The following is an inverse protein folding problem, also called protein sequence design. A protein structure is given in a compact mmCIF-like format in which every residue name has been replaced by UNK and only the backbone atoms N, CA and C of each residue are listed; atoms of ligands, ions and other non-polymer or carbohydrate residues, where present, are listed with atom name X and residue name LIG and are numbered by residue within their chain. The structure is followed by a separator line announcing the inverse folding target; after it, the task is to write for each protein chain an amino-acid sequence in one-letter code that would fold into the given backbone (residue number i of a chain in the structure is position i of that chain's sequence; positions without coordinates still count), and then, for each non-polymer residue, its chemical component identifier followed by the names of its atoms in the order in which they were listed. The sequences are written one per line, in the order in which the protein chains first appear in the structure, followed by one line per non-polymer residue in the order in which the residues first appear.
data_IF_754019153737
#
_entry.id   IF_754019153737
#
_cell.length_a   1.000
_cell.length_b   1.000
_cell.length_c   1.000
_cell.angle_alpha   90.00
_cell.angle_beta   90.00
_cell.angle_gamma   90.00
#
_symmetry.space_group_name_H-M   'P 1'
#
loop_
_entity.id
_entity.type
_entity.pdbx_description
1 polymer ?
#
# COMPACT_ATOMS: atom_id res chain seq x y z
N UNK A 1 -38.27 18.37 10.04
CA UNK A 1 -37.26 17.99 9.00
C UNK A 1 -36.33 16.99 9.45
N UNK A 2 -35.74 16.16 7.90
CA UNK A 2 -35.36 15.17 8.26
C UNK A 2 -33.52 15.32 8.99
N UNK A 3 -33.92 15.00 10.00
CA UNK A 3 -32.62 15.08 10.98
C UNK A 3 -31.48 14.16 10.88
N UNK A 4 -31.24 13.69 9.52
CA UNK A 4 -30.51 12.79 8.81
C UNK A 4 -28.97 13.98 9.00
N UNK A 5 -27.67 13.35 8.46
CA UNK A 5 -26.57 14.18 7.97
C UNK A 5 -26.58 13.75 6.67
N UNK A 6 -25.82 14.87 6.00
CA UNK A 6 -25.41 14.75 4.57
C UNK A 6 -24.02 13.59 4.53
N UNK A 7 -24.63 12.72 3.10
CA UNK A 7 -23.74 11.77 2.94
C UNK A 7 -21.61 12.30 3.16
N UNK A 8 -21.22 11.31 3.67
CA UNK A 8 -19.83 11.20 4.43
C UNK A 8 -18.80 11.12 3.15
N UNK A 9 -19.19 10.82 1.59
CA UNK A 9 -18.27 10.99 1.11
C UNK A 9 -18.71 11.50 -0.21
N UNK A 10 -17.80 11.82 -1.32
CA UNK A 10 -18.60 12.38 -2.59
C UNK A 10 -19.67 11.64 -3.34
N UNK A 11 -20.48 11.77 -4.23
CA UNK A 11 -21.58 10.79 -4.79
C UNK A 11 -20.90 10.43 -6.08
N UNK A 12 -19.72 10.93 -6.45
CA UNK A 12 -19.18 10.36 -7.59
C UNK A 12 -17.53 9.68 -7.17
N UNK A 13 -17.98 9.59 -5.77
CA UNK A 13 -16.12 8.82 -5.41
C UNK A 13 -16.62 7.29 -5.60
N UNK A 14 -15.19 7.31 -6.55
CA UNK A 14 -15.15 5.91 -6.93
C UNK A 14 -13.98 4.98 -6.84
N UNK A 15 -13.81 4.07 -6.21
CA UNK A 15 -12.16 3.28 -5.12
C UNK A 15 -12.30 2.19 -6.36
N UNK A 16 -13.22 1.63 -6.80
CA UNK A 16 -12.95 0.33 -7.53
C UNK A 16 -12.04 -0.22 -8.02
N UNK A 17 -10.96 0.63 -8.53
CA UNK A 17 -9.69 0.56 -9.13
C UNK A 17 -8.64 0.51 -7.67
N UNK A 18 -8.98 0.59 -6.51
CA UNK A 18 -8.11 0.83 -5.52
C UNK A 18 -8.31 -0.53 -5.09
N UNK A 19 -7.11 -1.64 -4.99
CA UNK A 19 -7.11 -3.01 -4.68
C UNK A 19 -6.70 -3.15 -3.22
N UNK A 20 -6.56 -2.38 -2.77
CA UNK A 20 -6.21 -2.22 -1.32
C UNK A 20 -6.97 -1.24 -0.68
N UNK A 21 -7.24 -1.82 0.82
CA UNK A 21 -8.08 -0.43 1.57
C UNK A 21 -7.60 -0.58 2.91
N UNK A 22 -6.85 0.28 3.22
CA UNK A 22 -6.05 0.95 4.09
C UNK A 22 -6.79 0.80 6.06
N UNK A 23 -6.49 -0.27 6.66
CA UNK A 23 -7.34 -0.42 8.15
C UNK A 23 -6.62 0.22 8.96
N UNK A 24 -6.70 0.59 10.11
CA UNK A 24 -6.54 1.72 11.18
C UNK A 24 -6.84 0.69 12.52
N UNK A 25 -5.78 -0.27 12.22
CA UNK A 25 -5.66 -1.65 13.48
C UNK A 25 -5.28 -1.59 14.58
N UNK A 26 -4.85 -0.25 15.18
CA UNK A 26 -4.94 0.55 16.67
C UNK A 26 -6.42 0.87 16.69
N UNK A 27 -6.92 1.53 16.17
CA UNK A 27 -8.16 2.24 16.46
C UNK A 27 -9.52 1.15 15.71
N UNK A 28 -9.26 -0.13 14.86
CA UNK A 28 -10.18 -1.06 15.40
C UNK A 28 -9.72 -2.06 16.74
N UNK A 29 -8.81 -2.41 16.97
CA UNK A 29 -9.14 -3.26 17.63
C UNK A 29 -9.00 -2.69 19.43
N UNK A 30 -8.62 -1.26 19.77
CA UNK A 30 -9.38 -0.39 20.49
C UNK A 30 -10.58 0.46 20.63
N UNK A 31 -11.71 -0.28 19.34
CA UNK A 31 -12.92 0.23 19.49
C UNK A 31 -14.21 -0.64 19.91
N UNK A 32 -15.18 -0.03 20.71
CA UNK A 32 -16.33 -1.12 21.35
C UNK A 32 -16.65 -2.09 20.45
N UNK A 33 -16.50 -1.86 19.03
CA UNK A 33 -16.84 -3.21 18.16
C UNK A 33 -16.01 -4.45 18.29
N UNK A 34 -14.77 -4.61 18.67
CA UNK A 34 -14.23 -5.44 19.16
C UNK A 34 -14.25 -5.33 20.72
N UNK A 35 -14.94 -5.45 21.65
CA UNK A 35 -14.81 -5.40 22.69
C UNK A 35 -16.35 -5.78 23.42
N UNK A 36 -18.07 -5.41 22.27
CA UNK A 36 -19.13 -5.35 22.86
C UNK A 36 -19.61 -6.50 22.07
N UNK A 37 -18.99 -6.30 20.67
CA UNK A 37 -19.74 -7.76 19.81
C UNK A 37 -19.07 -8.97 19.41
N UNK A 38 -20.29 -9.96 19.01
CA UNK A 38 -19.76 -11.44 18.94
C UNK A 38 -18.88 -11.61 17.84
N UNK A 39 -17.52 -12.90 17.84
CA UNK A 39 -16.94 -12.65 16.34
C UNK A 39 -17.42 -12.78 15.25
N UNK A 40 -18.85 -13.10 15.28
CA UNK A 40 -19.55 -13.31 13.67
C UNK A 40 -20.05 -12.00 13.39
N UNK A 41 -20.32 -11.11 14.66
CA UNK A 41 -20.60 -9.86 14.15
C UNK A 41 -19.04 -8.44 13.61
N UNK A 42 -18.68 -8.87 14.61
CA UNK A 42 -17.09 -8.59 14.03
C UNK A 42 -16.43 -8.88 12.69
N UNK A 43 -16.91 -9.93 12.15
CA UNK A 43 -16.36 -10.62 10.81
C UNK A 43 -17.75 -9.96 9.95
N UNK A 44 -18.96 -10.11 9.98
CA UNK A 44 -19.93 -9.47 9.48
C UNK A 44 -19.21 -8.04 9.09
N UNK A 45 -18.99 -7.32 10.40
CA UNK A 45 -18.72 -5.78 10.25
C UNK A 45 -17.42 -5.30 9.15
N UNK A 46 -16.30 -5.98 8.95
CA UNK A 46 -15.12 -6.64 8.76
C UNK A 46 -15.56 -6.81 6.61
N UNK A 47 -16.98 -7.79 6.63
CA UNK A 47 -17.22 -7.85 5.59
C UNK A 47 -17.64 -6.76 4.89
N UNK A 48 -18.55 -5.96 5.66
CA UNK A 48 -19.64 -5.01 5.05
C UNK A 48 -18.04 -3.76 4.91
N UNK A 49 -17.58 -3.43 5.70
CA UNK A 49 -16.48 -2.16 5.55
C UNK A 49 -15.73 -2.66 4.40
N UNK A 50 -14.97 -3.58 3.82
CA UNK A 50 -14.34 -4.34 2.79
C UNK A 50 -15.50 -4.23 1.32
N UNK A 51 -16.48 -4.90 1.90
CA UNK A 51 -17.65 -4.31 0.23
C UNK A 51 -17.44 -2.67 -0.11
N UNK A 52 -17.92 -1.78 1.05
CA UNK A 52 -18.44 -0.58 1.20
C UNK A 52 -17.00 -0.10 0.40
N UNK A 53 -15.75 -0.59 0.56
CA UNK A 53 -14.81 0.74 -0.01
C UNK A 53 -14.94 0.58 -1.63
N UNK A 54 -15.58 -0.64 -2.27
CA UNK A 54 -15.81 -0.59 -3.57
C UNK A 54 -17.62 -0.37 -4.41
N UNK A 55 -18.19 0.10 -3.35
CA UNK A 55 -19.62 0.62 -3.48
C UNK A 55 -19.08 2.15 -4.47
N UNK A 56 -20.44 2.59 -4.92
CA UNK A 56 -20.12 4.17 -5.06
C UNK A 56 -21.73 4.89 -5.05
N UNK A 57 -21.56 5.90 -4.20
CA UNK A 57 -20.41 6.64 -3.40
C UNK A 57 -18.88 4.79 -2.47
N UNK A 58 -17.85 5.57 -2.10
CA UNK A 58 -17.58 4.20 -1.92
C UNK A 58 -17.29 4.87 -0.63
N UNK A 59 -17.09 3.94 0.68
CA UNK A 59 -17.66 3.98 1.99
C UNK A 59 -18.67 3.87 2.37
N UNK A 60 -19.90 3.63 1.36
CA UNK A 60 -21.05 3.49 1.71
C UNK A 60 -21.85 2.64 1.39
N UNK A 61 -23.08 2.08 1.69
CA UNK A 61 -24.11 1.14 1.29
C UNK A 61 -25.26 1.09 1.52
N UNK A 62 -26.30 0.16 0.69
CA UNK A 62 -28.02 0.63 0.71
C UNK A 62 -28.02 0.21 2.33
N UNK A 63 -29.15 0.87 2.22
CA UNK A 63 -29.83 -0.14 3.90
C UNK A 63 -31.15 -0.66 3.46
N UNK A 64 -30.36 -1.70 2.78
CA UNK A 64 -31.52 -2.90 2.63
C UNK A 64 -30.92 -4.66 3.30
N UNK A 65 -31.95 -5.20 3.92
CA UNK A 65 -31.18 -6.04 4.76
C UNK A 65 -30.98 -7.13 3.89
N UNK A 66 -31.86 -7.87 2.96
CA UNK A 66 -30.99 -8.88 2.03
C UNK A 66 -29.99 -8.42 1.24
N UNK A 67 -30.03 -7.14 0.87
CA UNK A 67 -28.45 -6.52 0.72
C UNK A 67 -27.43 -6.96 1.25
N UNK A 68 -27.45 -6.90 2.60
CA UNK A 68 -26.31 -6.36 3.74
C UNK A 68 -26.25 -7.93 3.84
N UNK A 69 -27.13 -9.05 4.65
CA UNK A 69 -27.17 -10.12 4.63
C UNK A 69 -26.06 -10.85 3.44
N UNK A 70 -26.61 -10.76 2.55
CA UNK A 70 -25.71 -10.94 1.21
C UNK A 70 -24.50 -11.29 1.14
N UNK A 71 -23.82 -9.89 1.54
CA UNK A 71 -22.53 -9.65 1.50
C UNK A 71 -22.07 -10.03 3.01
N UNK A 72 -22.38 -10.11 4.22
CA UNK A 72 -22.01 -10.36 5.19
C UNK A 72 -21.81 -12.04 5.63
N UNK A 73 -22.86 -12.78 4.23
CA UNK A 73 -22.15 -14.02 4.11
C UNK A 73 -24.21 -15.48 4.49
N UNK A 74 -24.60 -14.05 4.84
CA UNK A 74 -26.11 -14.67 5.91
C UNK A 74 -27.23 -15.08 4.44
N UNK A 75 -26.63 -15.70 3.33
CA UNK A 75 -27.19 -16.21 2.51
C UNK A 75 -27.26 -17.19 1.87
N UNK A 76 -28.01 -18.59 1.75
CA UNK A 76 -27.61 -19.93 1.66
C UNK A 76 -28.85 -19.99 1.09
N UNK A 77 -28.84 -20.84 -0.01
CA UNK A 77 -29.82 -21.45 -0.86
C UNK A 77 -30.78 -20.90 -1.68
N UNK A 78 -30.74 -19.39 -1.94
CA UNK A 78 -31.45 -18.49 -2.31
C UNK A 78 -32.03 -17.54 -1.08
N UNK A 79 -32.19 -18.03 -0.05
CA UNK A 79 -32.88 -17.65 1.00
C UNK A 79 -32.03 -16.80 2.14
N UNK A 80 -32.30 -15.81 3.05
CA UNK A 80 -31.92 -15.02 3.68
C UNK A 80 -31.55 -16.07 5.31
N UNK A 81 -30.15 -16.32 5.77
CA UNK A 81 -30.36 -17.21 6.80
C UNK A 81 -30.91 -16.15 8.59
N UNK A 82 -31.65 -17.07 8.74
CA UNK A 82 -32.27 -15.95 9.99
C UNK A 82 -31.77 -15.78 11.61
N UNK A 83 -30.44 -16.28 11.19
CA UNK A 83 -29.20 -16.00 12.10
C UNK A 83 -28.39 -14.85 11.87
N UNK A 84 -28.72 -13.83 10.78
CA UNK A 84 -28.76 -12.54 10.33
C UNK A 84 -28.98 -11.90 11.26
N UNK A 85 -30.66 -11.51 11.92
CA UNK A 85 -30.72 -11.06 12.86
C UNK A 85 -30.85 -10.22 14.00
N UNK A 86 -29.52 -11.78 14.41
CA UNK A 86 -29.62 -11.83 15.88
C UNK A 86 -27.89 -11.11 15.13
N UNK A 87 -27.04 -10.97 14.43
CA UNK A 87 -25.75 -10.67 14.50
C UNK A 87 -26.18 -8.86 13.82
N UNK A 88 -26.90 -8.47 12.70
CA UNK A 88 -26.97 -6.92 11.99
C UNK A 88 -26.85 -5.82 12.87
N UNK A 89 -26.99 -6.07 14.06
CA UNK A 89 -26.59 -4.79 14.90
C UNK A 89 -25.20 -4.45 15.08
N UNK A 90 -24.65 -5.45 15.41
CA UNK A 90 -22.99 -5.31 16.06
C UNK A 90 -22.35 -5.56 14.15
N UNK A 91 -22.83 -6.21 13.42
CA UNK A 91 -22.54 -5.82 11.90
C UNK A 91 -22.50 -4.24 11.27
N UNK A 92 -23.80 -4.10 12.03
CA UNK A 92 -23.86 -2.20 11.22
C UNK A 92 -23.18 -1.09 13.25
N UNK A 93 -22.45 -1.83 13.88
CA UNK A 93 -21.85 -0.97 14.37
C UNK A 93 -21.04 0.59 13.92
N UNK A 94 -21.70 1.26 14.14
CA UNK A 94 -20.88 2.62 13.84
C UNK A 94 -21.48 2.99 12.62
N UNK A 95 -22.44 2.61 12.12
CA UNK A 95 -22.96 3.18 10.35
C UNK A 95 -24.12 3.89 10.80
N UNK A 96 -24.01 5.16 10.19
CA UNK A 96 -25.19 6.55 10.01
C UNK A 96 -25.53 6.15 8.83
N UNK A 97 -27.33 6.28 8.98
CA UNK A 97 -27.59 6.53 7.51
C UNK A 97 -27.79 8.14 7.34
N UNK A 98 -27.65 8.31 6.17
CA UNK A 98 -27.78 10.13 5.43
C UNK A 98 -28.50 10.30 4.76
N UNK A 99 -29.16 11.61 4.15
CA UNK A 99 -30.10 11.96 3.40
C UNK A 99 -30.06 11.59 1.92
N UNK A 100 -28.99 10.71 1.52
CA UNK A 100 -29.40 9.62 0.56
C UNK A 100 -30.08 8.45 0.89
N UNK A 101 -30.25 8.23 1.79
CA UNK A 101 -30.76 6.68 2.23
C UNK A 101 -29.58 5.89 2.28
N UNK A 102 -28.87 5.76 1.91
CA UNK A 102 -27.44 5.09 2.09
C UNK A 102 -26.82 5.21 3.52
N UNK A 103 -26.29 4.24 4.29
CA UNK A 103 -25.51 3.67 5.31
C UNK A 103 -24.29 4.68 4.76
N UNK A 104 -23.26 5.07 5.86
CA UNK A 104 -22.24 5.14 5.94
C UNK A 104 -21.46 4.64 7.09
N UNK A 105 -20.06 4.49 7.10
CA UNK A 105 -19.41 4.26 8.18
C UNK A 105 -18.20 5.47 8.72
N UNK A 106 -17.82 6.55 9.65
CA UNK A 106 -17.78 7.44 9.75
C UNK A 106 -15.96 7.18 9.46
N UNK A 107 -15.43 6.29 10.33
CA UNK A 107 -13.82 5.71 10.13
C UNK A 107 -13.56 5.49 8.78
N UNK A 108 -14.40 4.85 7.50
CA UNK A 108 -14.11 4.46 6.40
C UNK A 108 -14.18 5.61 5.46
N UNK A 109 -15.56 6.79 5.63
CA UNK A 109 -15.02 7.84 5.07
C UNK A 109 -14.05 8.84 5.12
N UNK A 110 -13.38 8.71 6.39
CA UNK A 110 -12.13 9.59 6.25
C UNK A 110 -11.23 8.75 5.64
N UNK A 111 -10.80 7.60 5.56
CA UNK A 111 -10.25 6.99 4.47
C UNK A 111 -10.42 6.94 2.83
N UNK A 112 -11.36 6.98 2.49
CA UNK A 112 -11.95 6.91 1.60
C UNK A 112 -11.61 8.12 1.20
N UNK A 113 -12.15 9.54 1.43
CA UNK A 113 -12.18 10.74 1.19
C UNK A 113 -10.59 10.34 0.69
N UNK A 114 -9.50 10.70 1.80
CA UNK A 114 -8.40 10.81 1.66
C UNK A 114 -7.49 9.96 0.28
N UNK A 115 -8.33 9.21 0.18
CA UNK A 115 -8.03 8.30 -0.86
C UNK A 115 -8.29 8.54 -2.25
N UNK A 116 -9.73 9.46 -2.43
CA UNK A 116 -10.49 10.07 -3.20
C UNK A 116 -9.24 11.56 -3.16
N UNK A 117 -9.32 12.56 -3.34
CA UNK A 117 -8.13 13.31 -2.52
C UNK A 117 -7.16 12.97 -3.38
N UNK A 118 -6.19 12.03 -2.63
CA UNK A 118 -4.76 11.58 -4.02
C UNK A 118 -5.02 10.93 -4.41
N UNK A 119 -6.28 10.48 -5.09
CA UNK A 119 -6.37 10.36 -6.76
C UNK A 119 -6.59 11.13 -7.71
N UNK A 120 -7.05 12.46 -6.91
CA UNK A 120 -7.31 13.81 -7.59
C UNK A 120 -6.06 14.12 -7.73
N UNK A 121 -5.42 14.19 -6.99
CA UNK A 121 -3.77 15.33 -6.87
C UNK A 121 -3.10 14.81 -7.86
N UNK A 122 -2.78 13.58 -7.48
CA UNK A 122 -1.86 12.57 -8.60
C UNK A 122 -2.52 12.70 -9.95
N UNK A 123 -3.41 13.06 -10.81
CA UNK A 123 -3.79 13.30 -12.08
C UNK A 123 -3.66 14.63 -11.90
N UNK A 124 -3.76 15.90 -10.90
CA UNK A 124 -3.32 16.70 -11.56
C UNK A 124 -2.04 17.36 -11.36
N UNK A 125 -1.25 16.36 -10.69
CA UNK A 125 0.10 16.56 -10.70
C UNK A 125 0.57 16.23 -12.30
N UNK A 126 -0.18 15.05 -12.99
CA UNK A 126 -0.04 14.53 -14.13
C UNK A 126 -0.39 15.80 -15.02
N UNK A 127 -1.74 15.96 -15.09
CA UNK A 127 -1.91 16.84 -15.73
C UNK A 127 -0.55 18.80 -15.65
N UNK A 128 -0.39 18.95 -14.73
CA UNK A 128 1.04 19.94 -14.49
C UNK A 128 2.19 19.77 -14.89
N UNK A 129 2.38 18.24 -15.35
CA UNK A 129 3.99 17.55 -15.76
C UNK A 129 3.71 18.09 -17.41
N UNK A 130 2.26 17.62 -18.04
CA UNK A 130 2.18 17.57 -18.99
C UNK A 130 2.60 18.82 -19.80
N UNK A 131 1.22 20.27 -19.44
CA UNK A 131 1.23 21.07 -19.51
C UNK A 131 2.63 21.92 -19.38
N UNK A 132 3.30 21.53 -18.21
CA UNK A 132 5.03 22.05 -18.19
C UNK A 132 5.87 22.07 -19.40
N UNK A 133 5.57 20.28 -19.70
CA UNK A 133 6.54 20.26 -20.99
C UNK A 133 5.78 20.64 -22.24
N UNK A 134 4.76 20.60 -22.42
CA UNK A 134 4.07 21.96 -23.14
C UNK A 134 4.44 23.22 -23.50
N UNK A 135 4.38 24.15 -22.49
CA UNK A 135 4.73 25.07 -21.72
C UNK A 135 6.40 25.67 -22.45
N UNK A 136 7.27 24.61 -22.33
CA UNK A 136 8.30 24.62 -23.05
C UNK A 136 8.39 24.34 -24.88
N UNK A 137 7.73 24.22 -24.89
CA UNK A 137 7.61 23.76 -26.66
C UNK A 137 6.99 25.04 -26.64
N UNK A 138 6.08 25.67 -26.41
CA UNK A 138 4.88 26.94 -26.29
C UNK A 138 5.87 28.38 -26.60
N UNK A 139 7.14 28.59 -25.33
CA UNK A 139 7.97 29.39 -25.52
C UNK A 139 8.80 29.37 -26.43
N UNK A 140 9.65 27.99 -26.94
CA UNK A 140 10.00 27.80 -27.87
C UNK A 140 9.55 28.11 -29.90
N UNK A 141 7.96 29.01 -29.50
CA UNK A 141 7.37 29.03 -30.50
C UNK A 141 6.72 30.31 -30.06
N UNK A 142 7.18 31.03 -29.29
CA UNK A 142 6.58 32.49 -28.71
C UNK A 142 5.36 32.48 -28.32
N UNK A 143 4.41 31.27 -28.21
CA UNK A 143 3.61 31.40 -27.72
C UNK A 143 3.47 31.71 -26.27
N UNK A 144 2.16 32.31 -25.84
CA UNK A 144 1.64 32.37 -24.23
C UNK A 144 1.52 31.23 -23.79
N UNK A 145 1.92 30.74 -22.19
CA UNK A 145 1.81 29.72 -22.04
C UNK A 145 0.62 29.66 -21.62
N UNK A 146 -0.11 28.16 -21.15
CA UNK A 146 -1.25 27.60 -20.67
C UNK A 146 -1.01 27.34 -19.74
N UNK A 147 -2.20 27.69 -18.67
CA UNK A 147 -2.21 27.79 -17.54
C UNK A 147 -2.56 26.46 -16.48
N UNK A 148 -2.77 25.63 -15.96
CA UNK A 148 -2.99 24.65 -15.75
C UNK A 148 -4.00 25.48 -13.54
N UNK A 149 -5.36 25.24 -13.37
CA UNK A 149 -6.20 25.46 -12.46
C UNK A 149 -5.20 25.21 -11.26
N UNK A 150 -5.63 25.71 -9.69
CA UNK A 150 -5.20 24.97 -8.90
C UNK A 150 -5.79 23.72 -8.44
N UNK A 151 -5.74 22.45 -7.90
CA UNK A 151 -6.21 21.80 -7.38
C UNK A 151 -7.32 21.98 -7.12
N UNK A 152 -8.09 22.32 -5.75
CA UNK A 152 -9.57 22.47 -5.42
C UNK A 152 -10.32 23.14 -6.59
N UNK A 153 -9.73 23.84 -7.47
CA UNK A 153 -10.58 24.69 -8.57
C UNK A 153 -10.71 23.75 -9.93
N UNK A 154 -9.52 22.91 -9.88
CA UNK A 154 -9.95 21.71 -11.13
C UNK A 154 -10.38 20.92 -10.63
N UNK A 155 -10.70 20.62 -9.42
CA UNK A 155 -11.84 19.31 -8.70
C UNK A 155 -12.96 20.07 -8.63
N UNK A 156 -13.70 21.34 -8.18
CA UNK A 156 -14.60 22.15 -8.36
C UNK A 156 -15.67 22.22 -10.12
N UNK A 157 -14.59 21.89 -10.29
CA UNK A 157 -14.92 22.39 -12.39
C UNK A 157 -15.06 20.73 -13.05
N UNK A 158 -15.23 19.99 -11.72
CA UNK A 158 -15.65 18.61 -12.45
C UNK A 158 -13.98 17.92 -12.81
N UNK A 159 -13.17 18.43 -12.46
CA UNK A 159 -11.93 17.45 -13.35
C UNK A 159 -11.38 17.36 -14.68
N UNK A 160 -12.00 18.62 -15.43
CA UNK A 160 -11.99 18.45 -16.55
C UNK A 160 -10.79 17.91 -17.64
N UNK A 161 -10.48 17.60 -18.32
CA UNK A 161 -9.35 16.55 -19.31
C UNK A 161 -8.67 18.20 -19.54
N UNK A 162 -7.18 17.64 -20.02
CA UNK A 162 -6.25 18.13 -20.97
C UNK A 162 -7.19 19.25 -21.69
N UNK A 163 -7.80 18.05 -22.65
CA UNK A 163 -8.51 19.03 -24.05
C UNK A 163 -9.78 19.51 -23.61
N UNK A 164 -10.36 19.67 -22.56
CA UNK A 164 -11.47 20.38 -22.16
C UNK A 164 -11.18 21.78 -21.52
N UNK A 165 -9.55 21.52 -20.69
CA UNK A 165 -9.10 23.08 -20.17
C UNK A 165 -8.88 23.81 -21.53
N UNK A 166 -8.22 23.00 -22.77
CA UNK A 166 -7.39 24.07 -23.79
C UNK A 166 -8.09 23.54 -25.20
N UNK A 167 -9.36 23.73 -25.33
CA UNK A 167 -9.81 23.30 -26.47
C UNK A 167 -8.95 23.70 -27.72
N UNK A 168 -8.64 24.61 -28.16
CA UNK A 168 -8.09 25.37 -29.05
C UNK A 168 -6.89 24.52 -29.28
N UNK A 169 -6.05 24.23 -28.84
CA UNK A 169 -4.59 22.96 -28.53
C UNK A 169 -5.19 22.07 -29.32
N UNK A 170 -6.37 21.36 -29.02
CA UNK A 170 -6.70 20.19 -30.24
C UNK A 170 -7.81 20.49 -31.21
N UNK A 171 -8.21 21.40 -31.57
CA UNK A 171 -9.31 22.25 -32.40
C UNK A 171 -8.35 22.20 -33.89
N UNK A 172 -7.57 20.71 -34.25
CA UNK A 172 -7.82 21.18 -36.10
C UNK A 172 -8.74 21.24 -36.26
N UNK A 173 -8.53 22.06 -37.28
CA UNK A 173 -9.11 23.04 -38.61
C UNK A 173 -8.76 21.57 -39.22
N UNK A 174 -9.89 21.06 -40.32
CA UNK A 174 -9.66 20.45 -41.60
C UNK A 174 -9.17 20.93 -42.80
N UNK A 175 -7.49 21.03 -42.93
CA UNK A 175 -6.91 21.82 -43.58
C UNK A 175 -7.27 20.88 -44.72
N UNK A 176 -8.27 21.28 -46.00
CA UNK A 176 -8.01 20.41 -47.46
C UNK A 176 -7.11 21.21 -48.02
N UNK A 177 -6.21 19.73 -47.90
CA UNK A 177 -4.89 20.15 -49.21
C UNK A 177 -5.54 20.10 -50.88
N UNK A 178 -6.13 21.66 -50.89
CA UNK A 178 -5.71 22.11 -51.83
C UNK A 178 -4.30 22.71 -52.64
N UNK A 179 -3.21 22.11 -52.60
CA UNK A 179 -2.10 22.03 -52.82
C UNK A 179 -2.46 21.34 -54.07
N UNK A 180 -2.26 22.75 -55.00
CA UNK A 180 -2.31 22.94 -56.92
C UNK A 180 -1.09 22.35 -57.65
N UNK A 181 -0.94 20.69 -57.51
CA UNK A 181 0.43 20.60 -58.08
C UNK A 181 0.42 20.67 -59.33
N UNK A 182 1.43 21.79 -59.80
CA UNK A 182 1.00 22.73 -61.16
C UNK A 182 2.31 22.01 -62.18
N UNK A 183 2.21 20.89 -62.14
CA UNK A 183 3.27 19.96 -63.44
C UNK A 183 3.62 20.71 -64.45
N UNK A 184 4.82 20.72 -64.39
CA UNK A 184 5.12 21.82 -65.74
C UNK A 184 5.16 20.96 -66.95
N UNK A 185 4.47 20.85 -68.04
CA UNK A 185 4.49 20.30 -69.36
C UNK A 185 5.60 20.85 -70.16
N UNK A 186 6.83 20.21 -70.41
CA UNK A 186 7.59 20.78 -71.06
C UNK A 186 8.04 18.76 -72.13
N UNK A 187 8.16 19.01 -73.66
CA UNK A 187 7.77 17.78 -74.20
C UNK A 187 9.11 17.36 -74.67
N UNK A 188 9.36 16.15 -74.82
CA UNK A 188 10.85 15.68 -75.47
C UNK A 188 9.72 14.47 -76.76
N UNK A 189 10.67 14.55 -77.75
CA UNK A 189 9.76 13.50 -78.96
C UNK A 189 9.83 12.29 -79.10
N UNK A 190 9.17 11.25 -79.75
CA UNK A 190 9.00 9.89 -79.69
C UNK A 190 9.86 9.64 -81.38
N UNK A 191 11.28 8.90 -81.32
CA UNK A 191 11.20 8.15 -82.66
C UNK A 191 11.22 6.10 -82.59
N UNK A 192 11.03 5.83 -83.67
CA UNK A 192 11.49 3.77 -83.66
C UNK A 192 11.91 3.39 -82.68
N UNK A 193 11.28 2.03 -82.36
CA UNK A 193 10.79 1.45 -83.51
C UNK A 193 11.01 -0.21 -83.09
N UNK A 194 10.36 -1.47 -83.86
CA UNK A 194 10.34 -2.76 -84.00
C UNK A 194 9.49 -3.44 -83.00
N UNK A 195 8.29 -4.57 -83.47
CA UNK A 195 8.06 -5.78 -83.20
C UNK A 195 8.68 -6.75 -83.93
N UNK A 196 8.31 -8.25 -83.98
CA UNK A 196 7.14 -8.89 -83.64
C UNK A 196 7.50 -9.97 -82.53
N UNK A 197 6.68 -11.00 -82.36
CA UNK A 197 5.54 -11.73 -82.68
C UNK A 197 4.74 -12.54 -82.49
N UNK A 198 3.42 -13.31 -82.75
CA UNK A 198 2.78 -14.57 -82.29
C UNK A 198 2.14 -14.72 -81.08
N UNK A 199 1.26 -15.25 -80.99
CA UNK A 199 -0.20 -15.14 -81.68
C UNK A 199 -1.51 -16.07 -80.72
N UNK A 200 -2.58 -16.17 -81.47
CA UNK A 200 -3.73 -16.50 -81.31
C UNK A 200 -4.15 -16.98 -79.29
N UNK A 201 -5.76 -16.44 -79.48
CA UNK A 201 -6.71 -16.15 -80.63
C UNK A 201 -8.10 -16.58 -80.46
N UNK A 202 -9.30 -16.16 -79.74
CA UNK A 202 -10.62 -16.56 -80.72
C UNK A 202 -11.44 -17.07 -79.20
N UNK A 203 -12.48 -16.11 -78.96
CA UNK A 203 -13.98 -16.28 -78.82
C UNK A 203 -14.72 -17.50 -78.24
N UNK A 204 -15.46 -17.37 -77.04
CA UNK A 204 -16.52 -17.98 -76.59
C UNK A 204 -17.60 -17.33 -75.34
N UNK A 205 -18.32 -16.79 -76.19
CA UNK A 205 -19.95 -17.36 -75.56
C UNK A 205 -21.09 -17.71 -75.93
N UNK A 206 -22.17 -18.47 -75.58
CA UNK A 206 -22.55 -18.15 -74.51
C UNK A 206 -23.79 -19.47 -73.57
N UNK A 207 -24.31 -19.19 -72.80
CA UNK A 207 -25.44 -19.19 -71.89
C UNK A 207 -25.74 -20.97 -72.11
N UNK A 208 -26.04 -21.55 -70.86
CA UNK A 208 -26.92 -22.41 -70.77
C UNK A 208 -27.66 -22.60 -69.48
N UNK A 209 -29.25 -22.87 -69.42
CA UNK A 209 -29.56 -22.82 -69.00
C UNK A 209 -30.30 -24.25 -68.26
N UNK A 210 -30.17 -25.00 -67.04
CA UNK A 210 -31.17 -25.67 -66.04
C UNK A 210 -30.99 -25.94 -64.67
N UNK A 211 -31.80 -26.02 -63.85
CA UNK A 211 -32.01 -26.57 -62.60
C UNK A 211 -31.86 -27.92 -62.40
N UNK A 212 -31.06 -28.62 -61.39
CA UNK A 212 -31.68 -29.71 -60.14
C UNK A 212 -31.28 -28.59 -58.75
N UNK A 213 -32.06 -29.08 -57.64
CA UNK A 213 -31.50 -28.46 -56.37
C UNK A 213 -31.58 -29.56 -55.34
N UNK A 214 -31.12 -29.15 -54.10
CA UNK A 214 -30.99 -29.91 -52.74
C UNK A 214 -31.14 -28.86 -51.82
N UNK A 215 -31.60 -29.20 -50.56
CA UNK A 215 -31.69 -28.39 -49.17
C UNK A 215 -30.63 -28.27 -48.30
N UNK A 216 -30.17 -26.97 -48.11
CA UNK A 216 -29.93 -27.02 -46.49
C UNK A 216 -29.75 -25.46 -45.90
N UNK A 217 -30.18 -25.41 -44.99
CA UNK A 217 -30.07 -24.75 -43.82
C UNK A 217 -29.67 -23.01 -44.48
N UNK A 218 -30.47 -21.82 -43.99
CA UNK A 218 -30.59 -20.61 -43.98
C UNK A 218 -29.90 -19.27 -42.34
N UNK A 219 -28.64 -19.15 -43.12
CA UNK A 219 -27.93 -18.87 -42.03
C UNK A 219 -28.13 -17.28 -42.47
N UNK A 220 -28.55 -15.90 -42.20
CA UNK A 220 -28.66 -14.78 -42.68
C UNK A 220 -29.33 -13.91 -41.88
N UNK A 221 -28.90 -12.78 -41.45
CA UNK A 221 -27.87 -11.64 -41.66
C UNK A 221 -27.75 -10.67 -40.63
N UNK A 222 -27.14 -10.02 -40.22
CA UNK A 222 -26.40 -9.11 -39.17
C UNK A 222 -25.02 -8.36 -39.44
N UNK A 223 -25.19 -7.31 -40.31
CA UNK A 223 -23.87 -6.28 -40.79
C UNK A 223 -22.98 -5.18 -39.74
N UNK A 224 -21.85 -5.40 -40.57
CA UNK A 224 -21.14 -4.58 -39.58
C UNK A 224 -21.77 -2.99 -39.15
N UNK A 225 -20.90 -2.32 -38.96
CA UNK A 225 -19.96 -0.93 -38.92
C UNK A 225 -19.10 -1.21 -38.02
N UNK A 226 -17.74 -1.35 -38.81
CA UNK A 226 -16.75 -0.33 -37.75
C UNK A 226 -16.70 1.27 -37.97
N UNK A 227 -15.59 2.27 -37.56
CA UNK A 227 -14.17 2.16 -36.98
C UNK A 227 -13.57 3.70 -36.39
N UNK A 228 -12.83 4.09 -35.79
CA UNK A 228 -11.70 3.43 -34.67
C UNK A 228 -11.51 4.69 -33.72
N UNK A 229 -10.50 4.38 -32.92
CA UNK A 229 -9.60 3.60 -32.37
C UNK A 229 -8.53 3.93 -31.63
N UNK A 230 -8.03 2.74 -30.93
CA UNK A 230 -6.29 2.40 -30.06
C UNK A 230 -5.07 3.01 -29.86
N UNK A 231 -4.97 4.24 -29.10
CA UNK A 231 -3.51 4.42 -28.85
C UNK A 231 -2.93 3.79 -27.42
N UNK A 232 -1.80 2.54 -27.29
CA UNK A 232 -1.57 1.99 -26.35
C UNK A 232 -0.18 2.54 -25.59
N UNK A 233 -0.58 1.41 -24.26
CA UNK A 233 0.55 2.45 -23.21
C UNK A 233 1.67 0.55 -23.27
N UNK A 234 3.06 1.16 -23.78
CA UNK A 234 3.81 0.30 -23.28
C UNK A 234 4.65 0.80 -21.96
N UNK A 235 5.17 -0.08 -21.62
CA UNK A 235 6.28 0.06 -19.87
C UNK A 235 7.26 0.20 -20.44
N UNK A 236 8.24 0.57 -19.47
CA UNK A 236 9.30 1.22 -18.99
C UNK A 236 9.97 1.83 -17.71
N UNK A 237 10.68 0.29 -17.15
CA UNK A 237 11.08 0.89 -15.56
C UNK A 237 12.83 1.95 -16.14
N UNK A 238 12.47 2.99 -15.35
CA UNK A 238 14.01 3.28 -14.92
C UNK A 238 14.37 4.31 -13.53
N UNK A 239 15.58 3.63 -12.83
CA UNK A 239 16.07 4.74 -11.93
C UNK A 239 15.66 5.72 -11.59
N UNK A 240 15.76 6.25 -9.80
CA UNK A 240 15.52 7.83 -9.50
C UNK A 240 16.27 7.96 -8.48
N UNK A 241 17.92 8.63 -9.13
CA UNK A 241 18.41 8.87 -7.69
C UNK A 241 18.05 10.61 -7.74
N UNK A 242 17.83 10.48 -6.91
CA UNK A 242 16.90 12.00 -6.25
C UNK A 242 18.17 12.91 -5.59
N UNK A 243 19.34 13.49 -6.04
CA UNK A 243 20.16 14.76 -5.64
C UNK A 243 19.65 15.95 -5.37
N UNK A 244 19.36 16.55 -3.97
CA UNK A 244 18.72 17.75 -3.39
C UNK A 244 19.59 19.08 -3.66
N UNK A 245 19.03 19.77 -4.00
CA UNK A 245 19.79 21.09 -4.49
C UNK A 245 19.47 22.27 -3.08
N UNK A 246 20.20 22.59 -2.57
CA UNK A 246 20.11 23.48 -1.27
C UNK A 246 19.64 25.04 -1.13
N UNK A 247 19.25 25.84 -0.65
CA UNK A 247 18.99 27.05 -0.93
C UNK A 247 19.23 27.76 0.18
N UNK A 248 20.28 28.65 0.23
CA UNK A 248 20.81 29.19 1.17
C UNK A 248 20.13 30.81 1.65
N UNK A 249 20.05 31.48 2.76
CA UNK A 249 19.76 32.19 3.42
C UNK A 249 20.52 32.83 4.45
N UNK A 250 21.45 33.52 4.65
CA UNK A 250 21.64 33.98 6.12
C UNK A 250 21.78 35.10 6.35
N UNK A 251 23.47 35.55 7.02
CA UNK A 251 23.29 36.96 8.40
C UNK A 251 23.08 36.65 9.78
N UNK A 252 23.67 37.07 10.69
CA UNK A 252 24.92 37.64 10.87
C UNK A 252 25.24 37.98 12.07
N UNK A 253 26.35 38.10 12.72
CA UNK A 253 27.04 38.37 14.13
C UNK A 253 26.94 37.50 15.08
N UNK A 254 27.84 38.21 16.29
CA UNK A 254 29.05 38.54 16.54
C UNK A 254 29.93 37.64 17.44
N UNK A 255 31.16 38.46 17.55
CA UNK A 255 32.46 38.50 18.25
C UNK A 255 32.33 37.90 19.72
N UNK A 256 33.37 36.71 19.84
CA UNK A 256 35.05 37.12 20.57
C UNK A 256 34.85 36.92 21.91
N UNK A 257 35.47 36.12 22.49
CA UNK A 257 35.61 35.78 24.34
C UNK A 257 37.11 34.70 24.50
N UNK A 258 38.16 34.82 24.67
CA UNK A 258 39.18 33.83 25.38
C UNK A 258 39.32 33.67 26.97
N UNK A 259 40.20 32.71 27.42
CA UNK A 259 39.85 32.12 28.45
C UNK A 259 41.05 32.14 30.04
N UNK A 260 40.29 31.17 30.72
CA UNK A 260 41.97 30.84 31.50
C UNK A 260 41.68 29.63 32.57
N UNK A 261 43.00 28.55 32.73
CA UNK A 261 43.04 27.52 33.55
C UNK A 261 42.72 27.41 35.30
N UNK A 262 42.62 26.39 35.42
CA UNK A 262 43.29 26.11 36.76
C UNK A 262 42.58 25.40 37.54
N UNK A 263 42.71 23.99 38.03
CA UNK A 263 43.86 22.99 38.01
C UNK A 263 44.21 22.43 39.48
N UNK A 264 44.49 21.24 39.79
CA UNK A 264 44.84 20.90 40.81
C UNK A 264 43.52 20.17 42.15
N UNK A 265 44.12 19.72 43.35
CA UNK A 265 44.89 18.00 43.48
C UNK A 265 44.05 17.58 44.71
N UNK A 266 43.62 16.38 44.64
CA UNK A 266 45.16 14.96 44.59
C UNK A 266 45.32 14.64 45.95
N UNK A 267 45.48 13.35 46.01
CA UNK A 267 45.69 11.81 47.69
C UNK A 267 44.52 11.98 47.70
N UNK A 268 44.23 10.54 47.94
CA UNK A 268 45.27 8.98 48.78
C UNK A 268 45.37 8.80 50.20
N UNK A 269 44.21 7.98 50.49
CA UNK A 269 44.97 7.27 51.63
C UNK A 269 44.18 5.10 51.79
N UNK A 270 45.13 4.74 51.71
CA UNK A 270 44.63 2.95 51.62
C UNK A 270 44.90 2.87 53.16
N UNK A 271 43.94 1.95 53.81
CA UNK A 271 44.84 0.41 54.03
C UNK A 271 43.07 -0.38 55.27
N UNK A 272 43.70 -1.84 54.93
CA UNK A 272 43.41 -2.77 55.62
C UNK A 272 42.33 -2.89 56.38
N UNK A 273 42.10 -3.91 56.86
CA UNK A 273 42.07 -5.63 57.05
C UNK A 273 40.70 -6.39 57.45
N UNK A 274 40.36 -7.41 57.10
CA UNK A 274 40.25 -8.57 57.69
C UNK A 274 38.83 -9.81 57.20
N UNK A 275 39.26 -11.04 57.33
CA UNK A 275 38.51 -12.25 56.89
C UNK A 275 37.67 -13.00 57.73
N UNK A 276 36.58 -13.09 57.39
CA UNK A 276 35.29 -14.71 57.76
C UNK A 276 34.91 -15.14 56.31
N UNK A 277 34.77 -16.52 56.46
CA UNK A 277 34.43 -16.87 55.82
C UNK A 277 33.10 -18.55 56.01
N UNK A 278 31.97 -18.06 55.19
CA UNK A 278 30.70 -19.50 55.38
C UNK A 278 29.44 -18.97 54.50
N UNK A 279 29.36 -20.16 53.11
CA UNK A 279 28.08 -21.03 52.82
C UNK A 279 27.12 -19.45 52.94
N UNK A 280 25.97 -20.32 51.44
CA UNK A 280 24.88 -19.60 51.65
C UNK A 280 24.68 -19.57 49.70
N UNK A 281 23.86 -20.67 49.31
CA UNK A 281 23.39 -19.92 47.78
C UNK A 281 22.74 -19.02 47.72
N UNK A 282 22.59 -17.88 46.64
CA UNK A 282 21.44 -16.90 46.73
C UNK A 282 21.64 -16.00 45.45
N UNK A 283 20.28 -15.82 44.53
CA UNK A 283 20.35 -14.91 43.84
C UNK A 283 20.74 -14.24 43.63
N UNK A 284 21.98 -13.45 42.16
CA UNK A 284 21.83 -12.76 42.10
C UNK A 284 21.64 -11.54 42.28
N UNK A 285 21.53 -10.66 42.75
CA UNK A 285 21.03 -9.10 43.04
C UNK A 285 21.72 -7.92 42.52
N UNK A 286 20.90 -7.82 41.74
CA UNK A 286 21.69 -6.13 40.74
C UNK A 286 22.34 -5.10 41.87
N UNK A 287 23.21 -4.78 41.69
CA UNK A 287 23.74 -3.76 42.45
C UNK A 287 23.70 -2.33 41.28
N UNK A 288 22.26 -1.81 42.58
CA UNK A 288 22.48 -0.40 42.30
C UNK A 288 23.64 0.40 42.41
N UNK A 289 24.66 1.54 41.61
CA UNK A 289 25.26 2.38 41.78
C UNK A 289 24.94 3.42 42.14
N UNK A 290 25.12 4.37 43.13
CA UNK A 290 24.51 5.83 43.75
C UNK A 290 24.34 6.50 41.92
N UNK A 291 23.33 7.16 42.11
CA UNK A 291 22.66 8.02 41.09
C UNK A 291 23.83 9.19 40.48
N UNK A 292 24.83 9.78 41.13
CA UNK A 292 25.98 10.61 40.65
C UNK A 292 26.86 9.87 39.81
N UNK A 293 26.93 8.13 40.49
CA UNK A 293 27.82 7.64 39.75
C UNK A 293 27.56 6.72 38.24
N UNK A 294 26.27 6.88 38.27
CA UNK A 294 25.45 5.95 37.60
C UNK A 294 25.40 7.20 35.89
N UNK A 295 24.79 8.33 36.73
CA UNK A 295 25.02 9.60 35.59
C UNK A 295 26.43 9.64 34.81
N UNK A 296 27.58 9.54 35.27
CA UNK A 296 29.26 9.77 34.99
C UNK A 296 28.94 8.57 33.65
N UNK A 297 28.91 7.44 34.17
CA UNK A 297 28.85 6.23 33.31
C UNK A 297 27.81 6.40 32.04
N UNK A 298 26.90 6.42 32.16
CA UNK A 298 26.00 7.05 30.98
C UNK A 298 26.69 7.88 30.12
N UNK A 299 27.20 9.09 30.64
CA UNK A 299 27.76 10.26 29.64
C UNK A 299 28.90 9.74 28.71
N UNK A 300 29.32 8.80 29.45
CA UNK A 300 30.97 7.98 28.90
C UNK A 300 30.51 7.06 28.02
N UNK A 301 29.50 6.20 27.74
CA UNK A 301 29.07 5.58 26.82
C UNK A 301 28.73 5.88 26.15
N UNK A 302 27.90 7.25 26.40
CA UNK A 302 27.44 7.75 25.02
C UNK A 302 28.43 8.49 24.21
N UNK A 303 29.70 9.06 24.99
CA UNK A 303 30.62 9.87 24.39
C UNK A 303 31.19 8.83 23.72
N UNK A 304 32.10 7.64 23.83
CA UNK A 304 32.63 6.92 23.64
C UNK A 304 31.89 5.79 22.24
N UNK A 305 30.05 5.81 22.21
CA UNK A 305 29.44 5.51 21.47
C UNK A 305 29.25 6.19 20.37
N UNK A 306 30.03 8.03 20.14
CA UNK A 306 29.56 8.87 19.25
C UNK A 306 28.22 9.49 19.23
N UNK A 307 27.45 9.23 20.62
CA UNK A 307 26.26 9.78 20.35
C UNK A 307 25.81 11.24 20.41
N UNK A 308 25.41 11.97 20.09
CA UNK A 308 25.40 13.67 20.01
C UNK A 308 24.44 13.90 21.60
N UNK A 309 24.76 14.51 22.26
CA UNK A 309 24.08 15.62 23.61
C UNK A 309 24.52 16.41 24.32
N UNK A 310 23.41 17.34 24.80
CA UNK A 310 23.79 18.33 25.31
C UNK A 310 24.39 18.26 26.53
N UNK A 311 25.58 19.48 27.37
CA UNK A 311 26.50 19.38 28.57
C UNK A 311 25.48 19.61 29.69
N UNK A 312 24.40 19.58 29.78
CA UNK A 312 23.05 20.02 30.32
C UNK A 312 21.60 19.45 29.94
N UNK A 313 21.85 18.25 29.31
CA UNK A 313 20.62 17.71 28.33
C UNK A 313 19.73 16.99 29.87
N UNK A 314 19.00 17.66 30.32
CA UNK A 314 18.34 17.14 31.38
C UNK A 314 17.44 15.91 31.69
N UNK A 315 17.35 15.08 30.07
CA UNK A 315 16.94 13.45 29.70
C UNK A 315 17.83 12.40 30.48
N UNK A 316 19.11 12.77 30.78
CA UNK A 316 20.50 12.11 31.11
C UNK A 316 20.54 12.32 32.41
N UNK A 317 20.51 13.72 33.45
CA UNK A 317 20.05 13.23 34.72
C UNK A 317 18.62 12.98 35.00
N UNK A 318 17.95 12.91 34.78
CA UNK A 318 16.44 11.87 34.88
C UNK A 318 16.72 10.38 34.99
N UNK A 319 17.55 9.92 34.25
CA UNK A 319 17.76 8.26 33.67
C UNK A 319 17.67 7.20 34.57
N UNK A 320 19.12 8.04 35.87
CA UNK A 320 18.59 7.25 36.82
C UNK A 320 18.20 7.38 37.99
N UNK A 321 17.07 8.07 37.97
CA UNK A 321 16.22 8.27 38.81
C UNK A 321 14.99 7.46 38.25
N UNK A 322 14.78 7.23 36.71
CA UNK A 322 13.96 6.48 36.06
C UNK A 322 14.26 5.06 36.30
N UNK A 323 15.49 4.74 37.10
CA UNK A 323 15.87 3.29 37.34
C UNK A 323 16.81 2.65 35.22
N UNK A 324 17.35 3.51 34.44
CA UNK A 324 17.78 3.34 33.31
C UNK A 324 19.00 2.48 34.63
N UNK A 325 19.14 1.60 33.66
CA UNK A 325 20.62 0.88 34.01
C UNK A 325 22.09 1.21 32.52
N UNK A 326 22.98 0.50 32.90
CA UNK A 326 24.15 0.85 32.06
C UNK A 326 23.74 -0.35 30.72
N UNK A 327 22.97 -1.18 31.02
CA UNK A 327 22.81 -2.57 29.86
C UNK A 327 21.34 -2.20 29.36
N UNK A 328 20.59 -1.26 29.77
CA UNK A 328 19.57 -0.54 29.10
C UNK A 328 20.17 0.64 28.28
N UNK A 329 20.81 1.02 28.67
CA UNK A 329 21.62 2.05 27.72
C UNK A 329 22.18 1.51 26.32
N UNK A 330 22.82 0.68 26.72
CA UNK A 330 23.96 -0.33 25.40
C UNK A 330 22.80 -1.08 24.55
N UNK A 331 21.71 -1.48 25.05
CA UNK A 331 20.38 -1.95 24.48
C UNK A 331 19.36 -1.31 23.64
N UNK A 332 19.55 0.16 24.45
CA UNK A 332 18.98 1.26 23.76
C UNK A 332 19.80 1.56 22.51
N UNK A 333 21.35 2.14 22.06
CA UNK A 333 22.28 2.19 20.97
C UNK A 333 22.07 1.17 20.14
N UNK A 334 22.10 0.08 20.89
CA UNK A 334 22.20 -1.07 19.08
C UNK A 334 20.72 -1.40 19.22
N UNK A 335 19.99 -0.98 19.43
CA UNK A 335 18.52 -0.81 19.09
C UNK A 335 18.37 0.54 17.79
N UNK A 336 18.97 1.04 18.74
CA UNK A 336 19.26 2.88 17.77
C UNK A 336 19.69 2.54 16.59
N UNK A 337 20.77 2.23 16.52
CA UNK A 337 21.80 1.78 15.21
C UNK A 337 20.74 0.56 14.37
N UNK A 338 20.10 0.01 14.86
CA UNK A 338 19.38 -1.50 13.75
C UNK A 338 18.11 -0.41 13.45
N UNK A 339 17.71 0.61 13.78
CA UNK A 339 16.40 0.90 13.53
C UNK A 339 17.00 2.34 12.47
N UNK A 340 18.31 3.32 12.57
CA UNK A 340 19.22 3.39 11.48
C UNK A 340 19.32 3.15 10.08
N UNK A 341 19.77 1.92 10.33
CA UNK A 341 19.87 0.74 9.03
C UNK A 341 18.82 0.36 8.20
N UNK A 342 17.40 0.37 8.76
CA UNK A 342 16.44 -0.18 8.42
C UNK A 342 15.63 1.09 7.98
N UNK A 343 15.91 2.29 7.79
CA UNK A 343 15.17 3.19 8.10
C UNK A 343 16.35 3.89 6.67
N UNK A 344 17.39 2.91 6.15
CA UNK A 344 18.46 4.14 5.29
C UNK A 344 18.89 5.31 5.96
N UNK A 345 19.37 5.43 6.78
CA UNK A 345 18.76 6.97 7.13
C UNK A 345 20.52 7.01 7.99
N UNK A 346 21.33 7.87 7.31
CA UNK A 346 22.39 8.44 8.07
C UNK A 346 22.63 9.35 9.50
N UNK A 347 21.61 9.89 9.48
CA UNK A 347 21.35 11.12 10.52
C UNK A 347 21.77 10.36 12.21
N UNK A 348 22.54 10.97 12.46
CA UNK A 348 23.68 10.26 14.15
C UNK A 348 22.18 9.55 14.77
N UNK A 349 22.87 9.31 16.10
CA UNK A 349 21.99 9.09 17.41
C UNK A 349 21.93 10.06 18.04
N UNK A 350 20.75 10.43 18.68
CA UNK A 350 20.70 11.24 19.85
C UNK A 350 20.30 10.82 21.31
N UNK A 351 20.54 11.88 21.72
CA UNK A 351 19.78 11.34 23.05
C UNK A 351 18.35 11.44 23.46
N UNK A 352 17.55 12.19 22.61
CA UNK A 352 16.29 11.95 22.23
C UNK A 352 15.35 10.91 21.86
N UNK A 353 16.41 10.17 20.95
CA UNK A 353 15.65 8.80 20.34
C UNK A 353 16.26 7.84 21.18
N UNK A 354 17.33 7.76 22.45
CA UNK A 354 17.60 6.84 23.37
C UNK A 354 16.35 7.42 24.45
N UNK A 355 16.12 8.51 24.26
CA UNK A 355 15.43 8.61 25.73
C UNK A 355 13.83 7.73 24.99
N UNK A 356 13.75 7.87 24.05
CA UNK A 356 12.01 7.06 23.47
C UNK A 356 12.56 5.95 23.87
N UNK A 357 13.52 5.11 23.21
CA UNK A 357 13.80 3.54 23.32
C UNK A 357 13.95 2.93 24.65
N UNK A 358 14.20 3.77 25.41
CA UNK A 358 15.09 3.60 27.41
C UNK A 358 13.44 4.04 28.10
N UNK A 359 12.54 4.23 27.18
CA UNK A 359 11.16 3.94 27.61
C UNK A 359 10.43 3.08 27.64
N UNK A 360 10.60 2.71 26.38
CA UNK A 360 9.62 1.18 26.26
C UNK A 360 10.19 0.13 26.80
N UNK A 361 11.90 0.11 26.76
CA UNK A 361 12.51 -1.33 27.35
C UNK A 361 12.28 -0.83 29.00
N UNK A 362 12.08 0.10 29.77
CA UNK A 362 11.42 -0.15 31.13
C UNK A 362 10.32 -0.28 31.18
N UNK A 363 9.61 -0.05 29.81
CA UNK A 363 8.24 -0.35 29.90
C UNK A 363 8.03 -2.01 29.81
N UNK A 364 8.61 -2.48 28.75
CA UNK A 364 9.00 -4.14 28.63
C UNK A 364 9.14 -4.89 30.24
N UNK A 365 10.41 -4.29 30.76
CA UNK A 365 10.89 -4.80 32.34
C UNK A 365 9.97 -4.33 33.65
N UNK A 366 8.80 -3.40 33.23
CA UNK A 366 7.80 -3.23 34.05
C UNK A 366 6.44 -4.10 33.79
N UNK A 367 6.60 -4.61 32.56
CA UNK A 367 5.49 -5.44 31.70
C UNK A 367 5.84 -6.85 33.32
N UNK A 368 4.82 -7.17 34.03
CA UNK A 368 4.82 -8.90 34.00
C UNK A 368 4.82 -9.68 33.00
N UNK A 369 5.93 -10.80 33.01
CA UNK A 369 5.60 -11.96 32.74
C UNK A 369 3.98 -12.49 32.57
N UNK A 370 3.62 -12.52 31.49
CA UNK A 370 1.96 -13.67 31.68
C UNK A 370 2.83 -14.90 31.33
N UNK A 371 2.54 -15.66 33.07
CA UNK A 371 2.74 -17.01 33.09
C UNK A 371 2.03 -18.21 32.52
N UNK A 372 1.03 -17.55 31.44
CA UNK A 372 0.22 -18.47 30.73
C UNK A 372 0.77 -19.83 30.36
N UNK A 373 0.71 -21.28 30.87
CA UNK A 373 1.31 -22.43 30.47
C UNK A 373 1.18 -22.51 28.97
N UNK A 374 2.73 -22.11 28.29
CA UNK A 374 2.42 -22.55 27.09
C UNK A 374 2.51 -23.92 26.62
N UNK A 375 0.78 -24.46 26.61
CA UNK A 375 0.51 -25.55 25.66
C UNK A 375 0.97 -25.39 24.28
N UNK A 376 1.56 -26.53 23.48
CA UNK A 376 2.34 -26.59 22.36
C UNK A 376 1.05 -26.01 21.25
N UNK A 377 1.06 -24.68 20.99
CA UNK A 377 -0.05 -24.34 20.37
C UNK A 377 0.41 -24.46 18.84
N UNK A 378 -0.73 -25.33 18.43
CA UNK A 378 -0.66 -25.52 16.73
C UNK A 378 0.17 -25.01 15.89
N UNK A 379 1.14 -25.91 15.71
CA UNK A 379 2.41 -25.52 15.03
C UNK A 379 1.98 -25.00 13.54
N UNK A 380 1.59 -25.17 13.13
CA UNK A 380 0.76 -24.95 11.72
C UNK A 380 0.33 -24.10 11.32
N UNK A 381 -0.29 -23.13 12.48
CA UNK A 381 -1.09 -21.66 12.66
C UNK A 381 -0.06 -20.81 12.68
N UNK A 382 1.41 -20.98 12.67
CA UNK A 382 2.58 -19.98 12.29
C UNK A 382 3.64 -20.31 11.47
N UNK A 383 4.05 -19.53 11.38
CA UNK A 383 5.48 -19.58 10.29
C UNK A 383 6.58 -19.90 11.05
N UNK A 384 7.13 -19.71 12.16
CA UNK A 384 7.91 -20.05 13.37
C UNK A 384 7.67 -21.43 13.60
N UNK A 385 6.55 -22.15 13.81
CA UNK A 385 5.90 -22.93 14.32
C UNK A 385 6.34 -24.16 12.70
N UNK A 386 5.91 -23.42 11.68
CA UNK A 386 5.89 -24.35 10.74
C UNK A 386 7.62 -24.76 10.21
N UNK A 387 8.47 -23.40 10.46
CA UNK A 387 9.97 -23.75 10.45
C UNK A 387 10.21 -24.62 11.76
N UNK A 388 10.43 -24.34 12.75
CA UNK A 388 10.47 -24.96 13.61
C UNK A 388 10.12 -26.65 13.93
N UNK A 389 9.03 -26.89 13.13
CA UNK A 389 8.38 -28.33 12.56
C UNK A 389 8.89 -28.87 11.76
N UNK A 390 9.65 -27.99 10.39
CA UNK A 390 10.02 -28.65 9.34
C UNK A 390 11.62 -29.00 9.70
N UNK A 391 12.56 -28.26 10.63
CA UNK A 391 13.68 -28.49 11.48
C UNK A 391 13.58 -30.08 12.19
N UNK A 392 12.53 -30.72 12.81
CA UNK A 392 12.19 -31.29 13.25
C UNK A 392 12.23 -32.78 12.15
N UNK A 393 11.33 -32.59 11.25
CA UNK A 393 11.65 -33.48 9.84
C UNK A 393 12.83 -33.48 9.19
N UNK A 394 13.64 -32.28 9.29
CA UNK A 394 15.18 -32.55 8.17
C UNK A 394 14.63 -31.85 7.19
N UNK A 395 13.61 -30.66 7.18
CA UNK A 395 13.35 -30.08 5.87
C UNK A 395 13.62 -28.44 6.43
N UNK A 396 14.56 -28.06 5.87
CA UNK A 396 14.80 -26.65 5.67
C UNK A 396 14.58 -25.43 4.64
N UNK A 397 14.42 -24.58 4.52
CA UNK A 397 14.34 -24.08 3.55
C UNK A 397 15.06 -23.56 2.51
N UNK A 398 14.94 -23.86 1.30
CA UNK A 398 16.03 -23.85 0.55
C UNK A 398 16.24 -22.25 0.07
N UNK A 399 17.17 -21.60 -0.06
CA UNK A 399 17.88 -20.32 -0.19
C UNK A 399 17.17 -19.69 -1.36
N UNK A 400 16.56 -20.19 -2.65
CA UNK A 400 15.12 -19.30 -3.40
C UNK A 400 14.26 -20.22 -3.24
N UNK A 401 13.85 -21.00 -2.44
CA UNK A 401 12.42 -21.63 -2.51
C UNK A 401 11.90 -20.87 -1.98
N UNK A 402 10.41 -20.09 -2.73
CA UNK A 402 8.88 -19.50 -1.96
C UNK A 402 8.90 -19.97 -0.51
N UNK A 403 8.44 -19.22 0.57
CA UNK A 403 7.75 -19.76 1.76
C UNK A 403 6.34 -20.90 1.61
N UNK A 404 5.47 -20.12 -0.01
CA UNK A 404 4.29 -21.36 0.05
C UNK A 404 4.55 -23.06 -0.18
N UNK A 405 6.02 -23.01 -0.76
CA UNK A 405 6.53 -24.64 -1.34
C UNK A 405 7.23 -24.92 -0.50
N UNK A 406 8.10 -24.58 0.95
CA UNK A 406 8.42 -25.08 1.97
C UNK A 406 7.17 -25.40 2.50
N UNK A 407 5.84 -24.47 2.94
CA UNK A 407 5.07 -24.95 3.95
C UNK A 407 4.19 -26.44 3.48
N UNK A 408 4.43 -26.07 2.03
CA UNK A 408 3.99 -27.67 1.78
C UNK A 408 4.76 -29.00 1.67
N UNK A 409 5.56 -28.96 1.86
CA UNK A 409 7.22 -29.61 1.68
C UNK A 409 6.54 -30.17 3.43
N UNK A 410 6.66 -29.41 3.99
CA UNK A 410 6.64 -29.77 5.59
C UNK A 410 5.47 -30.59 6.35
N UNK A 411 4.48 -30.08 4.82
CA UNK A 411 3.05 -30.63 5.86
C UNK A 411 2.85 -31.91 4.88
N UNK A 412 3.26 -32.16 3.85
CA UNK A 412 3.93 -33.70 3.34
C UNK A 412 4.27 -34.37 4.32
N UNK A 413 5.91 -34.07 4.64
CA UNK A 413 6.28 -34.56 5.36
C UNK A 413 5.76 -35.06 6.77
N UNK A 414 4.79 -33.77 7.70
CA UNK A 414 4.24 -34.47 8.73
C UNK A 414 2.72 -35.30 8.37
N UNK A 415 2.21 -35.57 7.31
CA UNK A 415 1.31 -36.46 6.89
C UNK A 415 0.13 -35.57 6.78
N UNK A 416 -0.66 -36.64 6.96
CA UNK A 416 -2.20 -36.77 7.27
C UNK A 416 -2.86 -35.65 8.39
N UNK A 417 -3.23 -35.06 8.73
CA UNK A 417 -3.72 -33.87 9.81
C UNK A 417 -4.55 -32.56 9.87
N UNK A 418 -4.74 -31.71 10.85
CA UNK A 418 -5.59 -30.79 10.87
C UNK A 418 -5.03 -29.51 9.77
N UNK A 419 -3.54 -29.54 9.66
CA UNK A 419 -2.70 -28.71 8.87
C UNK A 419 -2.95 -28.51 7.63
N UNK A 420 -4.06 -29.70 7.39
CA UNK A 420 -4.70 -29.78 5.47
C UNK A 420 -6.03 -29.21 5.64
N UNK A 421 -6.86 -29.52 6.45
CA UNK A 421 -7.78 -28.69 6.39
C UNK A 421 -8.20 -26.90 6.75
N UNK A 422 -7.11 -26.96 7.51
CA UNK A 422 -6.45 -25.21 7.81
C UNK A 422 -5.78 -24.76 6.51
N UNK A 423 -4.93 -25.04 5.88
CA UNK A 423 -4.40 -25.10 4.35
C UNK A 423 -5.53 -24.94 3.18
N UNK A 424 -6.18 -25.67 3.37
CA UNK A 424 -7.50 -26.14 2.36
C UNK A 424 -8.40 -24.96 2.85
N UNK A 425 -8.89 -24.80 3.90
CA UNK A 425 -9.85 -23.65 4.62
C UNK A 425 -8.71 -22.40 3.37
N UNK A 426 -7.81 -21.81 4.22
CA UNK A 426 -7.48 -20.77 3.48
C UNK A 426 -7.42 -20.50 1.89
N UNK A 427 -7.09 -21.55 1.18
CA UNK A 427 -7.42 -22.19 -0.31
C UNK A 427 -8.91 -21.75 -0.75
N UNK A 428 -9.62 -22.09 -0.18
CA UNK A 428 -10.98 -22.60 -0.22
C UNK A 428 -11.52 -20.81 -0.39
N UNK A 429 -11.09 -20.13 0.08
CA UNK A 429 -11.12 -18.28 0.76
C UNK A 429 -10.94 -17.39 -0.54
N UNK A 430 -9.22 -17.73 -0.81
CA UNK A 430 -8.89 -17.17 -2.15
C UNK A 430 -9.25 -17.72 -3.17
N UNK A 431 -9.84 -18.74 -3.41
CA UNK A 431 -10.43 -19.31 -5.05
C UNK A 431 -11.65 -18.68 -4.62
N UNK A 432 -12.39 -17.91 -6.12
CA UNK A 432 -13.71 -17.40 -6.36
C UNK A 432 -14.28 -18.96 -6.46
N UNK A 433 -15.48 -18.50 -6.40
CA UNK A 433 -16.84 -19.63 -6.47
C UNK A 433 -16.97 -20.30 -8.01
N UNK A 434 -15.97 -21.56 -7.92
CA UNK A 434 -15.95 -22.69 -9.05
C UNK A 434 -17.73 -22.75 -9.58
N UNK A 435 -17.46 -22.63 -10.78
CA UNK A 435 -19.23 -23.09 -11.27
C UNK A 435 -19.38 -24.52 -11.62
N UNK A 436 -20.37 -24.78 -10.86
CA UNK A 436 -20.60 -26.24 -10.70
C UNK A 436 -20.98 -27.01 -12.10
N UNK A 437 -21.37 -25.95 -13.10
CA UNK A 437 -21.36 -26.33 -14.42
C UNK A 437 -20.09 -27.26 -14.81
N UNK A 438 -18.50 -27.18 -14.14
CA UNK A 438 -17.51 -27.50 -14.71
C UNK A 438 -17.56 -28.72 -14.47
N UNK A 439 -17.96 -29.43 -13.50
CA UNK A 439 -17.87 -30.81 -12.76
C UNK A 439 -18.82 -31.61 -13.13
N UNK A 440 -19.38 -31.49 -14.33
CA UNK A 440 -20.77 -32.16 -14.64
C UNK A 440 -20.83 -32.35 -16.52
N UNK A 441 -19.35 -32.80 -17.12
CA UNK A 441 -18.81 -32.62 -18.19
C UNK A 441 -18.53 -33.23 -18.69
N UNK A 442 -18.61 -34.62 -18.17
CA UNK A 442 -18.20 -36.20 -18.88
C UNK A 442 -19.38 -37.24 -18.67
N UNK A 443 -20.64 -37.93 -19.50
CA UNK A 443 -22.14 -38.02 -18.97
C UNK A 443 -22.67 -38.67 -19.86
N UNK A 444 -22.73 -37.88 -21.53
CA UNK A 444 -23.08 -38.42 -22.29
C UNK A 444 -22.92 -38.05 -23.49
#
# INVERSE_FOLDING_TARGET
MNDLPNPLTPADCDLRNFREMPIDVPRLLGSDLVHDESPEACWSAMLLWCVSWHEVPAGSMPDNDEWLAKRAGYWHKGKLDPTWHGVRAGALHGWIKCTDGRLYHPVLAEKVNSAWFSKHRHAHDKLGERIRKRNKARAERGLAPLEVPELDAWIDMGRPLERDLFPEEFSNPSGGNDVEFRRKKEPVPAESGHAPAEASGKNGRPAGRRQVGTSAEGRSNGKNYCSDGNSGFSGGNDDSSGGSGEFSGGSDNDSAGIPSENALNRAERNRTEHVNTASGGGTAQAVASDPPIAAAAFVEILRSSGVGFAADDARLASWPGRGVTVDDLRAAIATGRKRRERECSEQPLNAGLLDLILGDLLAARAAKPVTGTRTVGDWWRSWTGIVEHGGTLGIEQGRDEPPFDFKLRVFDAAGDGPWWDDHNRAFRNTAGPVSVGALMGEGR
#
